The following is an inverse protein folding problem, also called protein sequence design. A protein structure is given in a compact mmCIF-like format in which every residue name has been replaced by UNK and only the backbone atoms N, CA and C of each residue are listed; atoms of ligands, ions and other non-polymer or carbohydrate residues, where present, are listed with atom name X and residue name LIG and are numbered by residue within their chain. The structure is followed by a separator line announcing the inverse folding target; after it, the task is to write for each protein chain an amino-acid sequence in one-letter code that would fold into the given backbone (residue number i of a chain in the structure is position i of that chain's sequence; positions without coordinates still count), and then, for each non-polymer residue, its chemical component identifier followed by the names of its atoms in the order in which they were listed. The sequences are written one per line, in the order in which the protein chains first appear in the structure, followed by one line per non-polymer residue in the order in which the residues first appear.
data_IF_058782234043
#
_entry.id   IF_058782234043
#
_cell.length_a   1.000
_cell.length_b   1.000
_cell.length_c   1.000
_cell.angle_alpha   90.00
_cell.angle_beta   90.00
_cell.angle_gamma   90.00
#
_symmetry.space_group_name_H-M   'P 1'
#
loop_
_entity.id
_entity.type
_entity.pdbx_description
1 polymer ?
#
# COMPACT_ATOMS: atom_id res chain seq x y z
N UNK A 1 43.08 -0.86 6.98
CA UNK A 1 41.88 -0.91 7.12
C UNK A 1 40.94 -1.37 5.75
N UNK A 2 40.12 -2.22 6.17
CA UNK A 2 39.61 -3.12 5.15
C UNK A 2 37.95 -1.98 5.35
N UNK A 3 37.15 -1.62 4.97
CA UNK A 3 35.68 -0.58 5.23
C UNK A 3 35.07 -2.19 4.83
N UNK A 4 34.43 -2.49 5.92
CA UNK A 4 33.01 -3.51 5.78
C UNK A 4 32.18 -2.60 5.44
N UNK A 5 31.54 -3.09 4.32
CA UNK A 5 30.11 -2.40 3.82
C UNK A 5 29.24 -3.44 4.19
N UNK A 6 28.45 -3.37 5.14
CA UNK A 6 26.83 -3.87 5.06
C UNK A 6 26.35 -3.92 4.08
N UNK A 7 26.27 -5.08 2.94
CA UNK A 7 24.93 -5.36 1.93
C UNK A 7 24.07 -5.73 2.87
N UNK A 8 22.77 -5.00 2.57
CA UNK A 8 21.40 -5.66 3.45
C UNK A 8 20.83 -6.47 1.76
N UNK A 9 21.41 -7.06 1.45
CA UNK A 9 20.43 -8.07 0.23
C UNK A 9 19.12 -7.92 0.80
N UNK A 10 18.55 -7.39 0.26
CA UNK A 10 17.06 -7.16 -0.42
C UNK A 10 16.07 -8.60 -0.81
N UNK A 11 16.02 -9.73 -0.14
CA UNK A 11 15.37 -10.76 -0.26
C UNK A 11 14.25 -11.04 -0.37
N UNK A 12 13.28 -10.10 0.15
CA UNK A 12 11.67 -10.22 0.42
C UNK A 12 11.95 -9.37 -1.15
N UNK A 13 10.58 -9.68 -1.46
CA UNK A 13 10.01 -9.31 -2.95
C UNK A 13 8.95 -8.25 -2.09
N UNK A 14 8.91 -7.00 -3.07
CA UNK A 14 8.25 -5.60 -2.62
C UNK A 14 8.53 -4.95 -1.86
N UNK A 15 9.71 -4.79 -1.50
CA UNK A 15 9.84 -4.06 -0.22
C UNK A 15 9.44 -2.82 -0.28
N UNK A 16 10.27 -1.95 -1.52
CA UNK A 16 10.47 -0.63 -2.74
C UNK A 16 9.12 -0.40 -2.86
N UNK A 17 8.02 -0.54 -3.10
CA UNK A 17 7.01 -0.29 -3.48
C UNK A 17 6.28 0.24 -1.60
N UNK A 18 6.53 -0.49 -0.22
CA UNK A 18 6.36 0.24 0.49
C UNK A 18 7.44 1.30 0.82
N UNK A 19 8.25 1.04 0.61
CA UNK A 19 9.33 2.27 1.18
C UNK A 19 9.13 3.53 -0.13
N UNK A 20 8.73 3.34 -1.19
CA UNK A 20 8.24 4.29 -1.90
C UNK A 20 7.06 5.23 -1.72
N UNK A 21 6.14 4.37 -0.81
CA UNK A 21 4.94 5.34 -0.58
C UNK A 21 5.24 6.17 0.59
N UNK A 22 6.07 5.73 1.91
CA UNK A 22 6.90 6.47 3.10
C UNK A 22 7.41 7.55 2.35
N UNK A 23 8.10 7.30 1.83
CA UNK A 23 9.29 8.62 0.74
C UNK A 23 8.42 9.41 -0.09
N UNK A 24 7.33 9.09 -0.60
CA UNK A 24 6.40 10.18 -1.39
C UNK A 24 5.79 10.84 -0.26
N UNK A 25 5.15 10.01 1.06
CA UNK A 25 4.68 10.99 2.08
C UNK A 25 5.35 11.69 2.87
N UNK A 26 6.49 11.68 3.23
CA UNK A 26 7.54 12.17 3.85
C UNK A 26 8.04 13.53 2.96
N UNK A 27 8.46 13.51 1.66
CA UNK A 27 8.94 14.10 0.80
C UNK A 27 7.49 15.16 1.09
N UNK A 28 6.22 14.86 1.01
CA UNK A 28 4.94 15.93 0.70
C UNK A 28 5.01 16.83 2.17
N UNK A 29 5.31 16.03 3.14
CA UNK A 29 5.38 16.90 4.28
C UNK A 29 6.48 17.51 4.72
N UNK A 30 7.74 17.67 3.70
CA UNK A 30 8.83 18.86 3.79
C UNK A 30 8.50 19.33 2.85
N UNK A 31 8.34 19.75 1.47
CA UNK A 31 7.69 20.14 0.53
C UNK A 31 7.62 21.41 0.85
N UNK A 32 7.61 22.84 0.60
CA UNK A 32 6.66 23.96 0.56
C UNK A 32 6.66 24.58 -1.04
N UNK A 33 6.50 23.14 -1.91
CA UNK A 33 5.98 23.65 -3.23
C UNK A 33 4.63 22.85 -3.08
N UNK A 34 3.35 23.21 -3.73
CA UNK A 34 1.79 22.81 -3.48
C UNK A 34 1.67 21.83 -4.44
N UNK A 35 2.39 21.95 -5.83
CA UNK A 35 2.83 21.13 -6.55
C UNK A 35 3.34 20.11 -6.62
N UNK A 36 4.46 20.16 -5.69
CA UNK A 36 5.36 19.29 -5.95
C UNK A 36 4.23 18.28 -4.84
N UNK A 37 3.58 18.78 -3.42
CA UNK A 37 3.35 18.46 -2.35
C UNK A 37 1.59 17.56 -2.89
N UNK A 38 1.11 17.71 -3.67
CA UNK A 38 -0.21 17.06 -4.16
C UNK A 38 0.47 15.86 -5.10
N UNK A 39 1.44 15.87 -6.12
CA UNK A 39 2.42 14.91 -6.65
C UNK A 39 2.61 14.19 -5.67
N UNK A 40 3.43 14.23 -4.59
CA UNK A 40 3.93 13.12 -3.63
C UNK A 40 2.71 12.67 -3.06
N UNK A 41 1.71 13.70 -2.37
CA UNK A 41 0.88 12.71 -1.93
C UNK A 41 -0.37 11.71 -3.33
N UNK A 42 -0.17 11.79 -3.95
CA UNK A 42 -0.92 10.39 -4.91
C UNK A 42 0.13 9.75 -5.36
N UNK A 43 1.41 10.25 -5.60
CA UNK A 43 2.38 9.10 -5.76
C UNK A 43 2.52 8.11 -4.75
N UNK A 44 2.27 8.92 -3.22
CA UNK A 44 2.25 7.85 -1.95
C UNK A 44 0.71 6.98 -2.07
N UNK A 45 -0.01 7.54 -2.24
CA UNK A 45 -1.21 6.59 -2.58
C UNK A 45 -1.31 5.41 -3.51
N UNK A 46 -0.77 5.69 -4.58
CA UNK A 46 -0.67 4.49 -5.85
C UNK A 46 -0.18 4.10 -5.43
N UNK A 47 1.76 3.53 -4.88
CA UNK A 47 2.44 2.97 -4.25
C UNK A 47 1.57 2.33 -3.48
N UNK A 48 1.33 2.85 -2.49
CA UNK A 48 0.87 2.08 -1.04
C UNK A 48 0.21 1.00 -1.46
N UNK A 49 -1.26 1.26 -2.46
CA UNK A 49 -2.09 0.37 -3.58
C UNK A 49 -1.57 -0.75 -3.53
N UNK A 50 -0.59 -0.25 -4.36
CA UNK A 50 0.48 -1.33 -5.17
C UNK A 50 1.15 -2.20 -4.30
N UNK A 51 1.83 -1.62 -3.57
CA UNK A 51 2.39 -2.27 -2.24
C UNK A 51 1.08 -3.13 -1.59
N UNK A 52 0.38 -3.12 -1.14
CA UNK A 52 -0.94 -4.02 -1.16
C UNK A 52 -1.28 -5.13 -2.08
N UNK A 53 -1.43 -4.83 -3.04
CA UNK A 53 -1.99 -5.87 -3.76
C UNK A 53 -0.53 -6.84 -3.86
N UNK A 54 0.71 -6.51 -3.89
CA UNK A 54 1.93 -7.23 -4.03
C UNK A 54 2.02 -8.00 -2.89
N UNK A 55 1.60 -7.82 -1.52
CA UNK A 55 1.82 -8.26 -0.22
C UNK A 55 0.05 -8.89 -0.33
N UNK A 56 -0.97 -9.03 -0.86
CA UNK A 56 -1.83 -9.78 -0.53
C UNK A 56 -1.50 -11.21 -2.15
N UNK A 57 -0.43 -10.78 -2.87
CA UNK A 57 -0.39 -11.99 -3.17
C UNK A 57 0.55 -12.81 -2.67
N UNK A 58 1.81 -11.88 -1.77
CA UNK A 58 2.50 -12.74 -1.07
C UNK A 58 1.88 -13.87 0.55
N UNK A 59 0.80 -12.89 0.65
CA UNK A 59 0.09 -13.57 1.67
C UNK A 59 -0.59 -14.55 1.53
N UNK A 60 -1.24 -14.84 0.29
CA UNK A 60 -2.49 -15.85 -0.49
C UNK A 60 -1.08 -16.91 -1.19
N UNK A 61 0.45 -16.75 -0.94
CA UNK A 61 1.00 -17.63 -1.84
C UNK A 61 0.69 -17.66 -3.45
N UNK A 62 0.34 -16.39 -4.06
CA UNK A 62 0.12 -16.27 -5.77
C UNK A 62 0.82 -15.82 -6.58
N UNK A 63 1.35 -16.21 -7.70
CA UNK A 63 2.05 -15.58 -8.64
C UNK A 63 1.16 -14.04 -8.71
N UNK A 64 0.30 -14.03 -9.23
CA UNK A 64 -1.00 -12.89 -8.78
C UNK A 64 -2.32 -12.96 -8.46
N UNK A 65 -3.08 -12.04 -8.67
CA UNK A 65 -4.70 -11.66 -8.19
C UNK A 65 -5.19 -12.27 -9.49
N UNK A 66 -6.35 -12.47 -9.61
CA UNK A 66 -6.80 -13.11 -11.26
C UNK A 66 -7.42 -11.96 -11.73
N UNK A 67 -7.64 -11.38 -12.88
CA UNK A 67 -8.33 -10.61 -13.39
C UNK A 67 -9.65 -10.36 -13.39
N UNK A 68 -10.43 -10.94 -12.14
CA UNK A 68 -11.24 -10.36 -11.72
C UNK A 68 -11.19 -9.18 -11.03
N UNK A 69 -12.51 -8.85 -9.95
CA UNK A 69 -12.43 -7.52 -9.20
C UNK A 69 -11.10 -8.13 -8.09
N UNK A 70 -10.77 -7.22 -7.04
CA UNK A 70 -9.45 -7.23 -6.53
C UNK A 70 -10.42 -8.14 -5.25
N UNK A 71 -12.10 -7.89 -4.62
CA UNK A 71 -12.41 -8.96 -3.86
C UNK A 71 -12.97 -10.27 -4.00
N UNK A 72 -12.86 -10.33 -5.71
CA UNK A 72 -13.09 -11.64 -5.61
C UNK A 72 -12.14 -12.63 -6.01
N UNK A 73 -11.13 -12.00 -6.00
CA UNK A 73 -9.72 -12.47 -6.11
C UNK A 73 -9.48 -12.91 -4.56
N UNK A 74 -9.13 -12.11 -3.83
CA UNK A 74 -8.84 -12.23 -2.47
C UNK A 74 -9.90 -13.43 -1.80
N UNK A 75 -10.97 -13.63 -2.30
CA UNK A 75 -12.15 -13.87 -1.60
C UNK A 75 -11.99 -15.38 -2.08
N UNK A 76 -12.10 -15.60 -2.82
CA UNK A 76 -11.61 -16.91 -3.78
C UNK A 76 -10.24 -17.35 -3.47
N UNK A 77 -8.88 -16.85 -3.07
CA UNK A 77 -7.75 -17.51 -2.97
C UNK A 77 -8.32 -17.75 -0.74
N UNK A 78 -8.92 -17.04 -0.15
CA UNK A 78 -8.71 -17.58 1.05
C UNK A 78 -9.74 -18.52 1.34
N UNK A 79 -10.75 -18.73 0.37
CA UNK A 79 -11.62 -20.26 0.24
C UNK A 79 -11.29 -21.36 0.21
N UNK A 80 -9.67 -21.18 -0.89
CA UNK A 80 -9.07 -22.31 -1.22
C UNK A 80 -8.69 -23.13 -0.19
N UNK A 81 -8.06 -22.04 1.06
CA UNK A 81 -7.15 -22.58 2.44
C UNK A 81 -8.14 -22.83 3.38
N UNK A 82 -9.59 -22.78 3.22
CA UNK A 82 -10.79 -23.02 4.06
C UNK A 82 -10.92 -21.94 4.80
N UNK A 83 -10.60 -20.16 4.55
CA UNK A 83 -11.04 -19.25 5.56
C UNK A 83 -12.46 -18.39 4.62
N UNK A 84 -12.68 -18.06 5.76
CA UNK A 84 -14.01 -17.53 5.45
C UNK A 84 -14.00 -16.61 4.50
N UNK A 85 -14.77 -15.58 3.71
CA UNK A 85 -14.84 -14.47 2.69
C UNK A 85 -14.66 -13.09 3.73
N UNK A 86 -13.93 -12.52 3.40
CA UNK A 86 -13.69 -11.31 3.94
C UNK A 86 -14.90 -10.56 3.61
N UNK A 87 -15.19 -9.33 4.97
CA UNK A 87 -16.75 -8.98 4.74
C UNK A 87 -16.58 -7.21 4.27
N UNK A 88 -16.90 -7.13 2.97
CA UNK A 88 -16.08 -5.63 2.28
C UNK A 88 -16.77 -4.96 2.50
N UNK A 89 -18.74 -5.14 3.14
CA UNK A 89 -19.42 -4.62 3.28
C UNK A 89 -18.96 -3.22 4.69
N UNK A 90 -18.34 -3.46 5.02
CA UNK A 90 -18.04 -2.89 6.74
C UNK A 90 -16.68 -2.67 7.05
N UNK A 91 -16.51 -1.94 7.88
CA UNK A 91 -15.45 -1.83 8.46
C UNK A 91 -13.68 -1.72 7.84
N UNK A 92 -12.70 -1.95 8.25
CA UNK A 92 -11.45 -1.46 7.39
C UNK A 92 -11.25 -2.32 5.92
N UNK A 93 -12.26 -3.50 5.46
CA UNK A 93 -11.95 -4.12 4.01
C UNK A 93 -12.98 -2.95 3.35
N UNK A 94 -13.55 -2.58 3.78
CA UNK A 94 -14.61 -1.38 3.04
C UNK A 94 -13.78 0.06 2.87
N UNK A 95 -13.40 0.23 4.06
CA UNK A 95 -11.87 1.64 3.93
C UNK A 95 -11.15 0.92 2.99
N UNK A 96 -10.91 -0.26 2.90
CA UNK A 96 -9.57 -0.35 1.57
C UNK A 96 -10.50 -0.03 0.57
N UNK A 97 -11.52 -0.66 -0.04
CA UNK A 97 -12.14 -0.34 -0.80
C UNK A 97 -12.42 1.02 -1.47
N UNK A 98 -12.34 2.15 -0.47
CA UNK A 98 -13.14 3.08 -0.36
C UNK A 98 -11.58 4.07 -0.83
N UNK A 99 -10.62 3.46 -0.63
CA UNK A 99 -8.99 3.84 -1.00
C UNK A 99 -8.31 3.60 -2.48
N UNK A 100 -8.72 2.54 -2.52
CA UNK A 100 -8.60 1.76 -4.00
C UNK A 100 -9.28 2.75 -5.00
N UNK A 101 -10.71 3.08 -4.61
CA UNK A 101 -11.67 3.86 -5.70
C UNK A 101 -10.78 5.08 -5.98
N UNK A 102 -10.20 6.09 -4.43
CA UNK A 102 -8.97 7.33 -4.96
C UNK A 102 -8.05 6.79 -5.41
N UNK A 103 -7.37 5.96 -5.06
CA UNK A 103 -6.46 5.69 -5.86
C UNK A 103 -6.77 5.46 -7.72
N UNK A 104 -7.93 4.69 -7.58
CA UNK A 104 -8.53 4.53 -9.41
C UNK A 104 -8.67 6.51 -10.20
N UNK A 105 -8.69 7.13 -9.06
CA UNK A 105 -9.75 8.24 -9.72
C UNK A 105 -8.14 9.16 -10.03
N UNK A 106 -7.17 8.98 -8.89
CA UNK A 106 -5.84 9.30 -9.71
C UNK A 106 -4.84 9.23 -10.67
N UNK A 107 -5.59 7.59 -10.95
CA UNK A 107 -4.89 7.17 -11.93
C UNK A 107 -5.31 7.27 -13.38
N UNK A 108 -6.63 7.14 -13.45
CA UNK A 108 -7.46 6.94 -14.22
C UNK A 108 -8.51 8.19 -14.47
N UNK A 109 -8.97 9.37 -13.88
CA UNK A 109 -10.00 10.25 -14.17
C UNK A 109 -9.50 11.26 -15.04
N UNK A 110 -10.17 11.75 -16.14
CA UNK A 110 -9.87 12.85 -16.86
C UNK A 110 -10.51 14.34 -16.01
N UNK A 111 -10.84 14.14 -14.92
CA UNK A 111 -11.44 15.23 -14.57
C UNK A 111 -10.34 16.45 -14.42
N UNK A 112 -10.84 17.93 -14.00
CA UNK A 112 -10.48 19.18 -13.42
C UNK A 112 -9.59 19.22 -12.92
N UNK A 113 -7.93 20.00 -13.06
CA UNK A 113 -6.87 19.21 -12.62
C UNK A 113 -6.87 19.87 -10.89
N UNK A 114 -7.56 20.78 -10.67
CA UNK A 114 -7.92 20.91 -9.18
C UNK A 114 -8.30 20.76 -8.25
N UNK A 115 -9.20 19.17 -8.55
CA UNK A 115 -9.29 18.12 -7.70
C UNK A 115 -7.88 17.46 -7.47
N UNK A 116 -7.32 17.34 -8.17
CA UNK A 116 -5.90 16.33 -8.29
C UNK A 116 -4.73 16.95 -7.44
N UNK A 117 -5.27 17.99 -6.19
CA UNK A 117 -4.64 17.90 -5.95
C UNK A 117 -5.00 17.94 -4.09
N UNK A 118 -5.00 16.37 -3.62
CA UNK A 118 -5.32 16.19 -2.30
C UNK A 118 -4.46 16.25 -1.16
N UNK A 119 -4.84 16.98 0.13
CA UNK A 119 -3.98 16.92 1.26
C UNK A 119 -3.33 15.63 1.50
N UNK A 120 -2.40 16.12 2.44
CA UNK A 120 -1.17 14.78 3.15
C UNK A 120 -2.32 13.72 3.95
N UNK A 121 -3.09 14.78 4.48
CA UNK A 121 -4.24 13.60 5.63
C UNK A 121 -4.60 12.20 4.54
N UNK A 122 -4.92 12.39 3.27
CA UNK A 122 -5.13 11.59 2.28
C UNK A 122 -4.13 10.38 2.18
N UNK A 123 -2.80 11.05 1.84
CA UNK A 123 -1.35 9.73 2.29
C UNK A 123 -2.00 9.03 3.47
N UNK A 124 -1.83 9.54 4.50
CA UNK A 124 -1.95 9.25 6.02
C UNK A 124 -2.87 8.32 5.77
N UNK A 125 -4.14 8.43 5.39
CA UNK A 125 -5.54 7.40 5.38
C UNK A 125 -5.08 6.05 4.88
N UNK A 126 -3.91 6.54 3.66
CA UNK A 126 -4.18 5.50 2.73
C UNK A 126 -3.41 4.61 3.33
N UNK A 127 -2.28 5.08 3.56
CA UNK A 127 -1.00 4.57 4.56
C UNK A 127 -1.44 3.31 5.68
N UNK A 128 -1.87 4.09 6.25
CA UNK A 128 -2.41 2.89 7.99
C UNK A 128 -3.55 2.17 6.97
N UNK A 129 -4.54 3.02 6.35
CA UNK A 129 -5.59 1.55 5.90
C UNK A 129 -5.50 0.44 5.10
N UNK A 130 -3.92 0.63 4.20
CA UNK A 130 -3.62 -0.08 3.65
C UNK A 130 -2.40 -1.25 4.41
N UNK A 131 -1.54 -0.73 5.59
CA UNK A 131 -1.14 -1.25 6.62
C UNK A 131 -1.94 -2.03 7.70
N UNK A 132 -2.88 -1.68 7.73
CA UNK A 132 -3.88 -2.64 8.72
C UNK A 132 -4.20 -3.84 7.71
N UNK A 133 -5.11 -3.35 6.69
CA UNK A 133 -5.41 -4.43 5.39
C UNK A 133 -4.55 -5.79 5.40
N UNK A 134 -2.96 -5.36 5.04
CA UNK A 134 -1.78 -6.30 5.15
C UNK A 134 -1.97 -7.14 6.35
N UNK A 135 -1.45 -6.62 7.59
CA UNK A 135 -1.65 -7.42 8.78
C UNK A 135 -2.77 -7.99 9.05
N UNK A 136 -4.33 -7.71 8.12
CA UNK A 136 -5.08 -8.11 8.29
C UNK A 136 -5.36 -9.49 8.20
N UNK A 137 -4.62 -9.24 6.71
CA UNK A 137 -4.85 -10.51 5.60
C UNK A 137 -3.90 -11.90 5.69
N UNK A 138 -2.80 -11.52 6.55
CA UNK A 138 -1.26 -12.25 7.26
C UNK A 138 -2.37 -12.74 8.17
N UNK A 139 -2.86 -11.91 9.53
CA UNK A 139 -3.62 -12.70 10.01
C UNK A 139 -4.38 -13.85 9.69
N UNK A 140 -5.63 -13.30 8.80
CA UNK A 140 -5.98 -14.28 8.17
C UNK A 140 -6.25 -15.70 7.59
N UNK A 141 -4.99 -15.50 6.87
CA UNK A 141 -4.24 -16.58 6.11
C UNK A 141 -3.05 -17.52 7.56
N UNK A 142 -2.69 -16.81 8.89
CA UNK A 142 -1.84 -17.72 9.22
C UNK A 142 -0.84 -17.32 9.52
N UNK A 143 -0.44 -16.27 8.37
CA UNK A 143 1.52 -16.11 8.20
C UNK A 143 1.63 -14.92 9.28
N UNK A 144 3.10 -14.96 9.14
CA UNK A 144 3.64 -13.47 9.83
C UNK A 144 3.84 -12.07 8.60
N UNK A 145 3.72 -11.32 8.96
CA UNK A 145 3.48 -10.22 8.19
C UNK A 145 4.91 -9.41 7.77
N UNK A 146 5.70 -9.05 7.29
CA UNK A 146 6.74 -8.47 7.45
C UNK A 146 7.10 -7.20 8.23
N UNK A 147 8.54 -7.73 8.63
CA UNK A 147 8.32 -6.50 9.79
C UNK A 147 8.52 -4.93 9.42
N UNK A 148 8.80 -4.45 8.05
CA UNK A 148 8.66 -3.25 7.64
C UNK A 148 7.75 -2.24 7.49
N UNK A 149 6.59 -3.16 7.11
CA UNK A 149 5.27 -2.97 7.31
C UNK A 149 4.65 -1.78 8.13
N UNK A 150 5.40 -2.10 9.69
CA UNK A 150 5.39 -1.54 11.00
C UNK A 150 5.96 0.26 10.69
N UNK A 151 7.25 0.16 9.78
CA UNK A 151 7.73 1.47 9.74
C UNK A 151 6.85 2.48 9.49
N UNK A 152 6.85 3.79 9.52
CA UNK A 152 6.06 4.81 9.93
C UNK A 152 6.70 5.56 8.82
N UNK A 153 8.38 5.74 8.68
CA UNK A 153 8.71 6.70 7.83
C UNK A 153 9.78 6.12 7.04
N UNK A 154 10.40 6.43 6.03
CA UNK A 154 11.61 6.20 5.32
C UNK A 154 12.71 6.96 5.90
N UNK A 155 13.52 6.03 6.19
CA UNK A 155 14.81 6.39 6.89
C UNK A 155 15.86 7.21 6.09
N UNK A 156 15.53 7.15 4.83
CA UNK A 156 16.27 7.63 3.88
C UNK A 156 16.32 9.40 3.79
N UNK A 157 15.00 9.54 3.95
CA UNK A 157 14.77 10.88 4.29
C UNK A 157 14.85 11.82 5.37
N UNK A 158 15.84 12.33 5.63
CA UNK A 158 16.10 13.07 6.63
C UNK A 158 15.66 14.35 6.74
#
# INVERSE_FOLDING_TARGET
MSAYFEITLITKPYNHLWNDALHARDLARKTTDEWMKGTYVRWSIVTACMALESYSCDALDVNKLSGRSYQNSIDTEIQKIGCNPINWNSGLWKDVLDERRNRNYYTHSNDAQEKLWPDIEEANKAIDTYRDAIKNLYSIVGKQYPDFVDRDSDPSVK
#
